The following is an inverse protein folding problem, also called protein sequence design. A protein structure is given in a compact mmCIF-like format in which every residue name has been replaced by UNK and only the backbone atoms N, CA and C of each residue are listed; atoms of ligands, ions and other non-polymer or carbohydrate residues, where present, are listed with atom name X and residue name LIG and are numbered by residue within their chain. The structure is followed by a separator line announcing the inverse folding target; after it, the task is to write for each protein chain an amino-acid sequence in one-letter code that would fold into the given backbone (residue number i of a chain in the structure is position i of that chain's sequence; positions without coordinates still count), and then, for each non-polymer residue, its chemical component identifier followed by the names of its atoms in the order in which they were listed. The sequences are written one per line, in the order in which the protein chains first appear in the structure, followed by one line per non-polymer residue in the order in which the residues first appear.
data_IF_755063569250
#
_entry.id   IF_755063569250
#
_cell.length_a   1.000
_cell.length_b   1.000
_cell.length_c   1.000
_cell.angle_alpha   90.00
_cell.angle_beta   90.00
_cell.angle_gamma   90.00
#
_symmetry.space_group_name_H-M   'P 1'
#
loop_
_entity.id
_entity.type
_entity.pdbx_description
1 polymer ?
#
# COMPACT_ATOMS: atom_id res chain seq x y z
N UNK A 1 4.68 41.04 -31.30
CA UNK A 1 3.50 40.52 -30.84
C UNK A 1 4.23 38.88 -30.99
N UNK A 2 4.73 38.55 -30.63
CA UNK A 2 4.94 36.87 -30.18
C UNK A 2 3.49 36.22 -30.60
N UNK A 3 3.38 35.90 -31.82
CA UNK A 3 2.29 34.59 -31.98
C UNK A 3 3.16 33.15 -30.66
N UNK A 4 2.71 33.06 -29.92
CA UNK A 4 2.95 31.31 -29.18
C UNK A 4 1.91 30.27 -30.09
N UNK A 5 2.34 29.81 -31.02
CA UNK A 5 1.50 28.53 -31.51
C UNK A 5 0.90 27.43 -30.50
N UNK A 6 1.65 27.27 -29.76
CA UNK A 6 1.18 26.50 -28.32
C UNK A 6 -0.18 26.53 -27.54
N UNK A 7 -0.82 27.87 -27.60
CA UNK A 7 -1.95 28.23 -26.86
C UNK A 7 -3.38 28.35 -28.02
N UNK A 8 -3.38 27.28 -28.99
CA UNK A 8 -4.87 26.78 -29.29
C UNK A 8 -5.07 25.46 -28.67
N UNK A 9 -5.73 25.83 -27.49
CA UNK A 9 -6.59 24.66 -26.88
C UNK A 9 -7.72 24.30 -28.22
N UNK A 10 -7.31 22.93 -27.96
CA UNK A 10 -8.17 22.13 -29.86
C UNK A 10 -9.36 22.50 -28.83
N UNK A 11 -10.18 23.42 -29.63
CA UNK A 11 -11.47 23.79 -29.52
C UNK A 11 -11.97 22.61 -30.56
N UNK A 12 -13.32 21.64 -30.24
CA UNK A 12 -14.08 20.77 -30.80
C UNK A 12 -13.67 19.76 -30.90
N UNK A 13 -14.42 18.36 -30.75
CA UNK A 13 -14.54 17.26 -31.71
C UNK A 13 -13.93 16.62 -31.61
N UNK A 14 -12.78 15.96 -31.14
CA UNK A 14 -11.64 14.55 -30.65
C UNK A 14 -12.17 14.06 -29.13
N UNK A 15 -12.29 12.84 -28.36
CA UNK A 15 -12.71 12.61 -27.29
C UNK A 15 -10.76 12.65 -26.94
N UNK A 16 -10.85 13.31 -25.83
CA UNK A 16 -9.73 13.38 -24.65
C UNK A 16 -8.64 12.16 -24.71
N UNK A 17 -7.76 12.13 -24.87
CA UNK A 17 -6.51 11.19 -25.20
C UNK A 17 -6.70 10.14 -23.86
N UNK A 18 -7.60 10.95 -22.51
CA UNK A 18 -8.29 10.06 -21.73
C UNK A 18 -9.39 9.33 -21.55
N UNK A 19 -10.21 9.75 -22.80
CA UNK A 19 -11.39 9.16 -22.83
C UNK A 19 -11.32 7.53 -23.93
N UNK A 20 -10.37 8.01 -24.94
CA UNK A 20 -9.60 6.88 -25.72
C UNK A 20 -8.97 6.00 -24.66
N UNK A 21 -8.14 6.38 -23.51
CA UNK A 21 -7.63 5.07 -22.86
C UNK A 21 -8.48 4.67 -21.94
N UNK A 22 -9.60 5.33 -21.04
CA UNK A 22 -10.83 4.46 -21.15
C UNK A 22 -11.93 3.29 -21.53
N UNK A 23 -11.83 4.02 -22.72
CA UNK A 23 -12.93 2.94 -23.57
C UNK A 23 -11.77 1.87 -24.32
N UNK A 24 -10.16 2.18 -24.15
CA UNK A 24 -9.37 0.48 -24.31
C UNK A 24 -8.99 0.08 -23.04
N UNK A 25 -9.73 0.46 -21.63
CA UNK A 25 -9.59 -0.12 -20.47
C UNK A 25 -11.38 -1.09 -20.60
N UNK A 26 -12.17 -0.38 -21.42
CA UNK A 26 -13.18 -1.47 -21.03
C UNK A 26 -13.08 -2.35 -22.11
N UNK A 27 -12.87 -2.34 -23.32
CA UNK A 27 -12.20 -2.73 -24.05
C UNK A 27 -11.68 -4.16 -23.37
N UNK A 28 -10.35 -4.04 -23.10
CA UNK A 28 -9.22 -4.91 -22.17
C UNK A 28 -9.89 -5.71 -21.12
N UNK A 29 -11.00 -5.38 -20.40
CA UNK A 29 -11.32 -5.83 -19.23
C UNK A 29 -12.00 -6.70 -20.16
N UNK A 30 -13.39 -6.72 -21.06
CA UNK A 30 -14.06 -7.77 -21.69
C UNK A 30 -12.92 -8.70 -21.99
N UNK A 31 -11.56 -8.26 -23.03
CA UNK A 31 -10.61 -9.36 -23.90
C UNK A 31 -10.08 -10.06 -22.24
N UNK A 32 -9.27 -9.62 -21.08
CA UNK A 32 -9.30 -10.15 -19.71
C UNK A 32 -10.74 -10.94 -19.16
N UNK A 33 -11.40 -10.90 -19.06
CA UNK A 33 -12.75 -11.53 -18.96
C UNK A 33 -12.99 -12.85 -19.27
N UNK A 34 -12.84 -12.82 -20.66
CA UNK A 34 -12.68 -13.86 -22.04
C UNK A 34 -12.31 -14.92 -21.57
N UNK A 35 -10.90 -14.11 -21.64
CA UNK A 35 -8.93 -15.19 -21.66
C UNK A 35 -9.61 -15.64 -20.51
N UNK A 36 -9.94 -15.49 -19.36
CA UNK A 36 -9.92 -15.98 -17.63
C UNK A 36 -10.71 -17.28 -18.24
N UNK A 37 -12.69 -16.87 -18.35
CA UNK A 37 -12.99 -17.74 -18.43
C UNK A 37 -12.75 -18.98 -19.80
N UNK A 38 -11.80 -18.42 -20.48
CA UNK A 38 -11.13 -19.42 -21.72
C UNK A 38 -10.16 -20.44 -21.07
N UNK A 39 -9.50 -19.68 -20.38
CA UNK A 39 -8.13 -20.46 -19.77
C UNK A 39 -9.13 -21.27 -18.12
N UNK A 40 -9.83 -21.26 -17.79
CA UNK A 40 -10.68 -21.75 -16.82
C UNK A 40 -11.72 -23.23 -17.45
N UNK A 41 -11.87 -23.22 -18.84
CA UNK A 41 -12.31 -24.31 -19.40
C UNK A 41 -11.68 -25.12 -19.82
N UNK A 42 -10.18 -24.12 -19.87
CA UNK A 42 -9.39 -25.62 -21.05
C UNK A 42 -8.80 -26.23 -19.58
N UNK A 43 -8.50 -25.36 -18.46
CA UNK A 43 -8.18 -26.31 -16.90
C UNK A 43 -8.86 -27.17 -16.63
N UNK A 44 -10.38 -26.65 -16.60
CA UNK A 44 -10.92 -27.59 -16.32
C UNK A 44 -11.77 -29.23 -17.79
N UNK A 45 -11.81 -28.46 -18.79
CA UNK A 45 -11.11 -30.44 -19.97
C UNK A 45 -10.30 -30.91 -19.57
N UNK A 46 -8.86 -30.34 -19.28
CA UNK A 46 -7.48 -31.14 -18.93
C UNK A 46 -7.43 -31.78 -17.60
N UNK A 47 -7.99 -31.01 -17.03
CA UNK A 47 -8.60 -32.27 -15.28
C UNK A 47 -9.34 -33.37 -15.65
N UNK A 48 -10.25 -32.69 -17.08
CA UNK A 48 -11.32 -33.55 -16.86
C UNK A 48 -10.57 -35.42 -17.30
N UNK A 49 -9.58 -34.79 -18.79
CA UNK A 49 -9.22 -35.83 -19.46
C UNK A 49 -7.92 -36.64 -18.67
N UNK A 50 -7.48 -35.77 -17.73
CA UNK A 50 -6.43 -36.42 -17.07
C UNK A 50 -6.73 -37.47 -16.08
N UNK A 51 -7.66 -37.00 -15.20
CA UNK A 51 -8.23 -37.86 -14.55
C UNK A 51 -8.97 -39.09 -15.54
N UNK A 52 -9.89 -39.03 -16.42
CA UNK A 52 -10.31 -40.15 -16.78
C UNK A 52 -8.95 -40.97 -17.52
N UNK A 53 -8.40 -40.62 -18.13
CA UNK A 53 -6.48 -41.39 -18.59
C UNK A 53 -6.26 -41.75 -17.43
N UNK A 54 -6.02 -41.29 -16.26
CA UNK A 54 -5.21 -42.15 -15.37
C UNK A 54 -6.37 -43.06 -14.22
N UNK A 55 -7.69 -42.75 -14.24
CA UNK A 55 -8.33 -44.11 -14.35
C UNK A 55 -8.40 -45.45 -14.90
N UNK A 56 -8.01 -45.26 -15.86
CA UNK A 56 -8.08 -46.11 -16.84
C UNK A 56 -6.85 -46.70 -16.89
N UNK A 57 -5.90 -45.98 -16.72
CA UNK A 57 -4.32 -46.40 -16.73
C UNK A 57 -4.20 -47.67 -14.98
N UNK A 58 -4.83 -47.03 -14.06
CA UNK A 58 -4.56 -47.30 -12.67
C UNK A 58 -5.52 -48.77 -12.59
N UNK A 59 -6.53 -49.17 -13.70
CA UNK A 59 -7.31 -50.09 -13.81
C UNK A 59 -6.69 -51.42 -15.04
N UNK A 60 -5.62 -50.92 -15.28
CA UNK A 60 -4.65 -51.96 -16.25
C UNK A 60 -3.96 -52.66 -16.31
N UNK A 61 -4.30 -53.74 -16.01
CA UNK A 61 -3.13 -54.74 -15.35
C UNK A 61 -1.93 -55.27 -16.82
N UNK A 62 -2.03 -54.84 -17.77
CA UNK A 62 -1.57 -54.85 -19.11
C UNK A 62 -0.19 -54.17 -19.35
N UNK A 63 1.02 -54.48 -19.65
CA UNK A 63 2.63 -53.55 -19.88
C UNK A 63 2.24 -52.66 -21.23
N UNK A 64 1.14 -54.13 -21.96
CA UNK A 64 0.67 -52.37 -23.39
C UNK A 64 -0.71 -52.17 -22.96
N UNK A 65 -0.34 -50.91 -23.80
CA UNK A 65 -1.71 -49.69 -24.00
C UNK A 65 -2.43 -50.16 -24.88
N UNK A 66 -3.62 -50.21 -24.48
CA UNK A 66 -4.69 -50.31 -25.26
C UNK A 66 -4.93 -49.59 -26.08
N UNK A 67 -5.55 -49.57 -27.42
CA UNK A 67 -5.87 -48.06 -28.53
C UNK A 67 -7.39 -47.43 -27.25
N UNK A 68 -8.00 -47.50 -26.01
CA UNK A 68 -8.56 -46.59 -25.47
C UNK A 68 -7.56 -46.00 -24.52
N UNK A 69 -6.73 -46.39 -24.31
CA UNK A 69 -5.51 -45.49 -23.27
C UNK A 69 -4.67 -44.73 -24.35
N UNK A 70 -4.38 -45.10 -25.37
CA UNK A 70 -3.77 -44.47 -26.08
C UNK A 70 -4.53 -42.96 -27.15
N UNK A 71 -5.60 -43.23 -26.93
CA UNK A 71 -6.27 -42.11 -27.70
C UNK A 71 -6.98 -41.23 -26.27
N UNK A 72 -7.11 -41.77 -24.96
CA UNK A 72 -7.19 -40.35 -24.11
C UNK A 72 -5.70 -39.81 -23.80
N UNK A 73 -4.89 -40.38 -23.66
CA UNK A 73 -3.55 -39.96 -23.58
C UNK A 73 -3.22 -39.02 -24.76
N UNK A 74 -3.43 -39.16 -25.80
CA UNK A 74 -3.50 -38.09 -27.06
C UNK A 74 -4.51 -36.89 -26.79
N UNK A 75 -5.79 -37.38 -26.40
CA UNK A 75 -6.58 -36.17 -25.91
C UNK A 75 -6.10 -35.45 -24.88
N UNK A 76 -6.01 -35.94 -23.88
CA UNK A 76 -5.36 -35.52 -22.38
C UNK A 76 -3.81 -34.53 -23.02
N UNK A 77 -3.06 -34.79 -23.71
CA UNK A 77 -2.37 -34.30 -23.95
C UNK A 77 -2.22 -33.06 -25.37
N UNK A 78 -3.46 -33.16 -25.76
CA UNK A 78 -4.01 -31.61 -27.00
C UNK A 78 -4.61 -30.52 -25.60
N UNK A 79 -5.31 -30.97 -24.56
CA UNK A 79 -5.95 -30.64 -23.79
C UNK A 79 -5.30 -29.79 -22.84
N UNK A 80 -3.79 -30.36 -22.51
CA UNK A 80 -2.84 -29.67 -21.85
C UNK A 80 -2.23 -28.61 -22.54
N UNK A 81 -1.45 -28.86 -24.08
CA UNK A 81 -1.39 -27.76 -24.74
C UNK A 81 -2.24 -26.78 -25.07
N UNK A 82 -3.58 -27.00 -25.48
CA UNK A 82 -4.57 -25.69 -25.41
C UNK A 82 -4.72 -24.87 -24.32
N UNK A 83 -4.43 -25.66 -23.08
CA UNK A 83 -4.41 -25.13 -21.62
C UNK A 83 -3.18 -24.12 -21.46
N UNK A 84 -1.22 -24.57 -21.55
CA UNK A 84 -0.82 -24.04 -22.18
C UNK A 84 -0.73 -22.94 -22.81
N UNK A 85 -1.43 -22.43 -24.68
CA UNK A 85 -2.13 -21.57 -24.84
C UNK A 85 -2.70 -20.70 -24.55
N UNK A 86 -3.97 -21.13 -23.78
CA UNK A 86 -4.65 -20.25 -22.98
C UNK A 86 -4.51 -19.35 -22.08
N UNK A 87 -3.31 -20.46 -21.31
CA UNK A 87 -2.57 -19.55 -19.98
C UNK A 87 -1.73 -18.30 -20.32
N UNK A 88 -0.61 -18.80 -21.47
CA UNK A 88 0.03 -18.28 -22.34
C UNK A 88 -0.35 -16.51 -22.96
N UNK A 89 -1.60 -17.00 -23.56
CA UNK A 89 -2.38 -15.79 -24.00
C UNK A 89 -2.89 -15.27 -23.14
N UNK A 90 -3.69 -15.56 -21.79
CA UNK A 90 -4.04 -15.00 -20.53
C UNK A 90 -3.14 -13.89 -19.90
N UNK A 91 -1.80 -14.43 -19.53
CA UNK A 91 -0.92 -13.95 -19.34
C UNK A 91 -0.41 -12.48 -20.22
N UNK A 92 -0.55 -12.65 -21.24
CA UNK A 92 -0.50 -11.29 -21.85
C UNK A 92 -1.33 -10.35 -22.15
N UNK A 93 -2.61 -10.82 -21.99
CA UNK A 93 -4.05 -9.89 -22.00
C UNK A 93 -3.70 -9.26 -20.28
N UNK A 94 -3.31 -10.00 -19.26
CA UNK A 94 -3.26 -9.76 -18.11
C UNK A 94 -2.50 -8.37 -18.09
N UNK A 95 -1.23 -8.40 -18.72
CA UNK A 95 -0.19 -7.45 -18.25
C UNK A 95 -0.62 -6.14 -19.27
N UNK A 96 -0.96 -6.39 -20.53
CA UNK A 96 -1.69 -5.04 -21.07
C UNK A 96 -2.85 -4.66 -20.04
N UNK A 97 -3.83 -5.55 -19.87
CA UNK A 97 -5.29 -5.08 -18.84
C UNK A 97 -4.59 -4.43 -17.64
N UNK A 98 -3.88 -5.18 -16.76
CA UNK A 98 -3.14 -4.18 -15.69
C UNK A 98 -2.36 -3.17 -16.06
N UNK A 99 -1.89 -2.82 -16.67
CA UNK A 99 -1.28 -1.84 -17.41
C UNK A 99 -1.67 -0.79 -17.83
N UNK A 100 -3.07 -0.68 -18.47
CA UNK A 100 -4.13 -0.10 -18.36
C UNK A 100 -4.60 0.79 -16.86
N UNK A 101 -4.79 -0.56 -16.62
CA UNK A 101 -5.65 -0.29 -15.06
C UNK A 101 -4.71 0.60 -14.18
N UNK A 102 -3.46 0.42 -14.34
CA UNK A 102 -2.54 1.27 -13.42
C UNK A 102 -2.84 3.07 -13.46
N UNK A 103 -2.84 2.93 -15.15
CA UNK A 103 -2.95 4.35 -15.64
C UNK A 103 -4.35 5.26 -15.49
N UNK A 104 -5.19 4.46 -15.66
CA UNK A 104 -6.60 5.14 -15.28
C UNK A 104 -6.61 5.35 -13.55
N UNK A 105 -6.16 4.13 -12.87
CA UNK A 105 -6.55 4.53 -11.51
C UNK A 105 -5.43 5.15 -10.81
N UNK A 106 -3.82 5.69 -11.47
CA UNK A 106 -3.15 6.35 -10.99
C UNK A 106 -3.14 7.95 -9.93
N UNK A 107 -4.31 8.62 -11.14
CA UNK A 107 -4.38 9.47 -10.21
C UNK A 107 -5.16 9.23 -8.17
N UNK A 108 -6.22 8.42 -8.80
CA UNK A 108 -6.64 8.23 -7.74
C UNK A 108 -5.94 6.70 -6.32
N UNK A 109 -5.06 6.55 -6.83
CA UNK A 109 -4.05 5.97 -6.33
C UNK A 109 -3.24 7.21 -5.71
N UNK A 110 -2.85 8.18 -6.51
CA UNK A 110 -1.85 9.43 -5.82
C UNK A 110 -3.11 10.01 -4.28
N UNK A 111 -4.12 10.20 -4.84
CA UNK A 111 -4.56 10.74 -3.93
C UNK A 111 -5.23 9.74 -2.74
N UNK A 112 -5.07 8.43 -2.86
CA UNK A 112 -5.35 7.57 -1.55
C UNK A 112 -4.16 7.50 -0.82
N UNK A 113 -3.10 7.57 -1.35
CA UNK A 113 -1.86 7.67 -0.88
C UNK A 113 -1.78 8.56 -0.28
N UNK A 114 -1.43 9.77 -0.86
CA UNK A 114 -1.64 11.51 -0.19
C UNK A 114 -2.45 11.38 1.18
N UNK A 115 -3.62 10.78 1.40
CA UNK A 115 -4.74 10.78 2.50
C UNK A 115 -4.17 9.72 3.38
N UNK A 116 -3.12 8.83 3.00
CA UNK A 116 -3.02 7.14 4.24
C UNK A 116 -1.87 8.31 4.85
N UNK A 117 -0.55 9.12 4.27
CA UNK A 117 0.38 9.50 4.60
C UNK A 117 0.09 10.54 5.96
N UNK A 118 -0.88 11.77 4.83
CA UNK A 118 -1.67 12.99 5.74
C UNK A 118 -2.67 11.94 7.10
N UNK A 119 -3.22 11.10 7.09
CA UNK A 119 -3.30 10.39 8.06
C UNK A 119 -2.34 9.37 9.24
N UNK A 120 -1.54 9.38 8.74
CA UNK A 120 -0.12 8.34 9.36
C UNK A 120 0.47 9.47 10.42
N UNK A 121 0.42 11.11 9.75
CA UNK A 121 1.51 12.12 10.10
C UNK A 121 0.23 12.21 11.65
N UNK A 122 -1.17 12.73 11.45
CA UNK A 122 -1.70 13.12 12.53
C UNK A 122 -1.68 11.84 13.33
N UNK A 123 -2.07 10.62 13.47
CA UNK A 123 -1.85 9.36 14.52
C UNK A 123 -0.77 9.39 15.27
N UNK A 124 0.74 10.05 14.24
CA UNK A 124 1.69 10.20 14.90
C UNK A 124 2.16 11.35 15.97
N UNK A 125 1.25 12.33 15.51
CA UNK A 125 0.70 13.70 16.88
C UNK A 125 0.15 13.26 17.53
N UNK A 126 -0.76 12.59 17.42
CA UNK A 126 -1.78 12.39 17.98
C UNK A 126 -1.51 11.12 19.58
N UNK A 127 -0.73 9.88 18.97
CA UNK A 127 0.27 8.99 20.21
C UNK A 127 1.23 10.04 20.53
N UNK A 128 2.15 10.79 19.90
CA UNK A 128 2.82 12.11 20.95
C UNK A 128 2.27 12.91 22.14
N UNK A 129 0.70 13.23 21.55
CA UNK A 129 0.49 14.09 22.65
C UNK A 129 -0.65 13.02 23.82
N UNK A 130 -0.56 11.79 23.34
CA UNK A 130 -1.29 11.07 24.20
C UNK A 130 -0.27 10.09 25.27
N UNK A 131 0.90 10.28 25.03
CA UNK A 131 1.93 9.70 25.39
C UNK A 131 2.42 10.70 26.79
N UNK A 132 2.47 11.46 25.91
CA UNK A 132 2.33 13.61 26.92
C UNK A 132 1.56 13.17 27.73
N UNK A 133 0.44 13.17 27.71
CA UNK A 133 -0.59 12.86 28.92
C UNK A 133 -0.79 11.79 29.57
N UNK A 134 -0.58 10.91 29.18
CA UNK A 134 -0.01 9.49 29.86
C UNK A 134 0.71 9.57 30.93
N UNK A 135 2.26 10.46 30.25
CA UNK A 135 3.07 10.77 31.67
C UNK A 135 3.04 11.61 32.79
N UNK A 136 2.22 12.60 32.46
CA UNK A 136 1.62 13.90 33.19
C UNK A 136 0.47 13.01 34.13
N UNK A 137 -0.28 12.37 33.60
CA UNK A 137 -1.12 11.77 34.68
C UNK A 137 0.15 10.30 35.51
N UNK A 138 1.18 9.93 35.39
CA UNK A 138 1.92 8.78 36.26
C UNK A 138 2.45 9.86 36.63
N UNK A 139 2.61 10.94 36.79
CA UNK A 139 3.73 11.87 37.46
C UNK A 139 2.46 12.44 38.99
N UNK A 140 1.56 12.66 38.26
CA UNK A 140 0.42 13.03 39.38
C UNK A 140 0.15 11.82 40.53
N UNK A 141 0.10 10.50 39.73
CA UNK A 141 -0.52 9.52 40.73
C UNK A 141 0.68 8.83 41.47
N UNK A 142 2.24 9.03 40.94
CA UNK A 142 3.07 9.02 41.78
C UNK A 142 3.21 9.84 43.01
N UNK A 143 2.96 11.42 43.06
CA UNK A 143 3.08 12.59 43.48
C UNK A 143 2.03 11.83 44.83
N UNK A 144 0.62 11.57 44.36
CA UNK A 144 0.01 11.28 45.63
C UNK A 144 0.35 9.97 46.00
N UNK A 145 0.43 8.46 45.70
CA UNK A 145 1.08 7.55 45.99
C UNK A 145 2.29 7.98 47.12
N UNK A 146 3.14 8.79 47.06
CA UNK A 146 4.07 9.19 47.95
C UNK A 146 3.41 9.64 49.28
N UNK A 147 2.49 10.71 48.69
CA UNK A 147 1.92 11.44 50.11
C UNK A 147 1.20 10.39 50.52
N UNK A 148 0.35 9.61 50.12
CA UNK A 148 -0.47 8.54 50.86
C UNK A 148 -0.05 7.83 51.62
N UNK A 149 1.57 7.21 51.45
CA UNK A 149 2.21 6.41 51.65
C UNK A 149 2.87 6.99 52.94
N UNK A 150 3.45 8.54 52.84
CA UNK A 150 3.62 8.88 54.09
C UNK A 150 2.70 9.37 55.35
N UNK A 151 1.58 9.58 54.76
CA UNK A 151 0.41 9.95 55.52
C UNK A 151 0.13 8.34 56.49
N UNK A 152 -0.41 7.33 55.69
CA UNK A 152 -0.06 5.76 56.05
C UNK A 152 0.60 5.62 57.08
N UNK A 153 2.14 5.92 57.21
CA UNK A 153 3.36 5.61 57.79
C UNK A 153 3.16 6.66 59.13
N UNK A 154 2.90 7.79 58.99
CA UNK A 154 2.64 8.62 60.11
C UNK A 154 1.41 8.50 61.12
N UNK A 155 0.22 7.93 60.14
CA UNK A 155 -0.84 7.09 61.03
C UNK A 155 -0.44 5.79 61.69
N UNK A 156 0.23 4.67 60.92
CA UNK A 156 0.89 3.94 61.35
C UNK A 156 1.74 4.33 62.99
N UNK A 157 2.72 5.47 62.84
CA UNK A 157 3.36 5.48 64.16
C UNK A 157 2.18 6.64 65.32
N UNK A 158 1.63 7.01 65.04
CA UNK A 158 0.47 7.60 65.67
C UNK A 158 -0.09 6.80 66.42
N UNK A 159 -0.41 5.34 65.83
CA UNK A 159 -1.35 4.47 66.21
C UNK A 159 -0.11 4.04 67.50
N UNK A 160 0.54 3.53 66.96
CA UNK A 160 1.97 2.62 67.92
C UNK A 160 2.35 3.52 69.13
N UNK A 161 2.13 4.85 69.00
CA UNK A 161 2.84 5.51 70.27
C UNK A 161 1.44 5.72 71.03
N UNK A 162 -0.04 5.90 70.31
CA UNK A 162 -1.10 5.62 71.46
C UNK A 162 -1.46 4.49 72.06
N UNK A 163 -0.71 3.12 71.54
CA UNK A 163 -0.87 2.07 72.30
C UNK A 163 0.14 1.90 73.02
N UNK A 164 1.28 2.79 73.13
CA UNK A 164 2.28 2.52 74.21
C UNK A 164 2.22 3.35 75.27
N UNK A 165 1.39 4.63 75.16
CA UNK A 165 1.20 5.26 75.87
C UNK A 165 -0.44 4.74 76.90
N UNK A 166 -1.08 3.73 76.44
CA UNK A 166 -2.37 3.47 76.89
C UNK A 166 -2.21 2.27 78.02
N UNK A 167 -2.56 2.24 79.21
CA UNK A 167 -2.01 1.61 80.07
C UNK A 167 -3.34 0.14 80.23
N UNK A 168 -4.64 0.47 79.59
CA UNK A 168 -5.78 -0.10 79.01
C UNK A 168 -6.38 -0.51 77.53
N UNK A 169 -6.16 -2.11 77.25
CA UNK A 169 -7.35 -2.60 75.96
C UNK A 169 -7.43 -1.75 74.79
N UNK A 170 -6.70 -2.47 73.97
CA UNK A 170 -6.17 -1.81 72.80
C UNK A 170 -6.90 -0.92 71.78
N UNK A 171 -7.04 0.08 71.43
CA UNK A 171 -7.87 0.66 70.74
C UNK A 171 -7.91 0.21 68.88
N UNK A 172 -9.13 0.34 68.57
CA UNK A 172 -9.66 0.25 67.33
C UNK A 172 -8.69 0.89 66.18
N UNK A 173 -7.91 0.53 65.51
CA UNK A 173 -6.82 1.44 64.54
C UNK A 173 -7.22 1.53 63.04
N UNK A 174 -8.12 2.20 62.96
CA UNK A 174 -8.42 3.19 61.79
C UNK A 174 -7.24 3.14 60.50
N UNK A 175 -6.80 1.95 60.53
CA UNK A 175 -5.65 2.08 59.12
C UNK A 175 -6.27 1.94 57.85
N UNK A 176 -7.28 1.17 57.69
CA UNK A 176 -7.14 0.00 56.51
C UNK A 176 -7.82 0.65 55.15
N UNK A 177 -8.21 1.90 55.53
CA UNK A 177 -8.82 2.95 54.22
C UNK A 177 -7.81 3.97 53.28
N UNK A 178 -6.50 4.54 54.05
CA UNK A 178 -5.50 4.89 53.48
C UNK A 178 -4.68 3.71 52.76
N UNK A 179 -4.48 2.48 53.50
CA UNK A 179 -3.85 1.27 53.11
C UNK A 179 -4.40 0.88 51.19
N UNK A 180 -6.15 0.94 51.71
CA UNK A 180 -6.94 0.60 50.32
C UNK A 180 -6.79 1.41 48.89
N UNK A 181 -6.40 3.00 49.37
CA UNK A 181 -6.74 4.21 48.58
C UNK A 181 -4.53 3.96 48.11
N UNK A 182 -4.13 3.36 48.82
CA UNK A 182 -2.84 3.52 48.65
C UNK A 182 -2.63 2.49 46.98
N UNK A 183 -3.17 1.04 47.81
CA UNK A 183 -3.21 0.14 46.91
C UNK A 183 -3.89 0.17 45.33
N UNK A 184 -4.82 0.84 45.60
CA UNK A 184 -5.77 1.30 44.32
C UNK A 184 -5.04 2.31 43.43
N UNK A 185 -4.42 2.82 44.07
CA UNK A 185 -3.23 4.21 43.26
C UNK A 185 -2.15 3.59 42.61
N UNK A 186 -1.76 2.21 43.24
CA UNK A 186 0.37 1.80 43.10
C UNK A 186 -1.10 1.04 41.89
N UNK A 187 -1.89 0.10 42.02
CA UNK A 187 -2.40 -0.18 40.67
C UNK A 187 -2.63 0.38 39.68
N UNK A 188 -3.36 1.65 39.69
CA UNK A 188 -3.12 2.08 38.71
C UNK A 188 -2.45 2.96 37.66
N UNK A 189 -0.86 2.84 39.21
CA UNK A 189 0.21 3.39 38.50
C UNK A 189 1.06 1.94 37.49
N UNK A 190 0.42 0.97 37.93
CA UNK A 190 1.19 -0.36 36.70
C UNK A 190 0.26 0.02 35.24
N UNK A 191 -0.88 0.04 35.74
CA UNK A 191 -1.96 -0.06 34.17
C UNK A 191 -1.09 1.41 33.49
N UNK A 192 -1.23 2.80 33.95
CA UNK A 192 -0.45 3.83 33.35
C UNK A 192 1.01 3.27 33.00
N UNK A 193 1.84 2.80 33.20
CA UNK A 193 3.01 1.93 32.82
C UNK A 193 3.06 1.29 31.66
N UNK A 194 1.95 0.50 31.60
CA UNK A 194 1.94 -0.37 31.01
C UNK A 194 0.79 0.07 29.01
N UNK A 195 0.47 1.23 29.77
CA UNK A 195 -0.03 2.02 28.53
C UNK A 195 0.75 2.91 27.61
N UNK A 196 1.78 3.65 28.41
CA UNK A 196 3.24 4.44 28.29
C UNK A 196 4.12 3.34 27.30
N UNK A 197 4.25 2.36 27.86
CA UNK A 197 5.06 1.44 26.52
C UNK A 197 4.49 0.54 25.93
N UNK A 198 3.52 0.69 25.55
CA UNK A 198 2.37 0.15 24.54
C UNK A 198 2.49 1.61 23.76
N UNK A 199 2.20 2.89 23.77
CA UNK A 199 1.94 4.44 23.13
C UNK A 199 3.65 4.02 22.71
N UNK A 200 4.75 3.68 23.36
CA UNK A 200 5.90 3.81 23.07
C UNK A 200 6.30 3.02 21.32
N UNK A 201 5.84 1.76 22.19
CA UNK A 201 5.79 0.26 20.89
C UNK A 201 5.31 0.96 19.68
N UNK A 202 4.22 1.53 19.83
CA UNK A 202 3.35 2.27 18.57
C UNK A 202 4.17 3.30 17.74
N UNK A 203 4.56 4.10 18.65
CA UNK A 203 5.47 5.23 17.96
C UNK A 203 7.12 5.22 17.75
N UNK A 204 7.36 3.27 17.95
CA UNK A 204 8.64 3.05 17.38
C UNK A 204 8.47 2.40 16.11
N UNK A 205 7.41 2.00 15.76
CA UNK A 205 6.77 1.69 14.44
C UNK A 205 6.47 2.86 13.72
N UNK A 206 6.08 3.81 14.32
CA UNK A 206 5.35 4.60 12.88
C UNK A 206 6.46 5.52 11.93
N UNK A 207 8.07 5.73 12.27
CA UNK A 207 8.97 5.79 11.51
C UNK A 207 8.62 4.94 10.01
N UNK A 208 8.89 3.77 10.52
CA UNK A 208 8.81 2.94 9.42
C UNK A 208 7.40 3.07 8.33
N UNK A 209 6.60 3.14 8.92
CA UNK A 209 4.89 3.16 8.18
C UNK A 209 4.81 4.59 7.37
N UNK A 210 5.30 5.54 8.15
CA UNK A 210 5.53 6.91 7.27
C UNK A 210 6.90 6.71 5.83
N UNK A 211 7.91 6.24 6.34
CA UNK A 211 8.66 5.54 4.65
C UNK A 211 7.94 5.24 4.00
N UNK A 212 7.37 3.93 4.35
CA UNK A 212 6.70 3.37 3.15
C UNK A 212 5.43 3.79 2.81
N UNK A 213 4.20 4.90 3.70
CA UNK A 213 3.45 5.57 3.13
C UNK A 213 4.51 6.83 2.04
N UNK A 214 5.08 6.82 2.27
CA UNK A 214 6.25 8.41 1.86
C UNK A 214 6.54 7.63 0.50
N UNK A 215 7.05 6.43 0.79
CA UNK A 215 7.43 5.78 -1.08
C UNK A 215 6.10 5.77 -1.83
N UNK A 216 5.17 4.84 -1.05
CA UNK A 216 3.82 4.51 -2.13
C UNK A 216 3.66 5.88 -2.56
N UNK A 217 3.16 7.36 -2.10
CA UNK A 217 3.24 8.26 -2.90
C UNK A 217 4.15 9.06 -4.05
N UNK A 218 5.20 8.69 -3.82
CA UNK A 218 6.44 8.77 -5.12
C UNK A 218 6.75 7.82 -6.00
N UNK A 219 5.93 6.37 -5.50
CA UNK A 219 5.85 5.44 -6.49
C UNK A 219 4.75 6.00 -7.00
N UNK A 220 3.42 6.42 -6.63
CA UNK A 220 1.76 6.74 -7.53
C UNK A 220 2.48 8.12 -8.18
N UNK A 221 3.07 8.97 -7.44
CA UNK A 221 3.28 10.21 -8.43
C UNK A 221 4.15 10.19 -9.55
N UNK A 222 5.08 9.16 -9.62
CA UNK A 222 5.63 8.55 -10.94
C UNK A 222 4.95 8.37 -11.92
N UNK A 223 4.14 7.22 -11.39
CA UNK A 223 2.91 6.98 -12.37
C UNK A 223 2.18 7.57 -13.06
N UNK A 224 1.12 8.44 -12.33
CA UNK A 224 0.72 9.81 -12.82
C UNK A 224 1.94 10.94 -13.48
N UNK A 225 2.91 10.94 -13.23
CA UNK A 225 3.65 12.10 -14.08
C UNK A 225 3.93 11.12 -15.44
N UNK A 226 4.26 9.61 -15.38
CA UNK A 226 3.97 9.06 -16.88
C UNK A 226 2.92 8.85 -17.08
N UNK A 227 1.70 8.86 -16.85
CA UNK A 227 0.57 8.99 -17.49
C UNK A 227 0.57 10.60 -18.26
N UNK A 228 0.66 11.71 -17.84
CA UNK A 228 1.04 12.96 -18.30
C UNK A 228 1.32 13.30 -19.21
N UNK A 229 2.79 12.77 -19.51
CA UNK A 229 4.01 12.34 -20.23
C UNK A 229 3.67 11.64 -21.98
N UNK A 230 2.91 10.36 -21.59
CA UNK A 230 2.10 10.09 -22.54
C UNK A 230 1.18 10.21 -23.14
N UNK A 231 0.32 11.18 -22.42
CA UNK A 231 -0.83 11.98 -22.76
C UNK A 231 -0.27 13.07 -23.92
N UNK A 232 1.00 13.68 -23.47
CA UNK A 232 1.30 14.59 -24.34
C UNK A 232 2.57 14.39 -25.35
N UNK A 233 3.03 12.98 -25.32
CA UNK A 233 3.96 12.93 -26.43
C UNK A 233 3.40 12.48 -27.68
N UNK A 234 2.08 12.15 -28.40
CA UNK A 234 1.86 12.33 -29.50
C UNK A 234 1.97 13.36 -30.53
N UNK A 235 1.24 14.46 -29.77
CA UNK A 235 1.77 15.59 -30.25
C UNK A 235 2.83 15.64 -30.87
N UNK A 236 4.12 15.29 -30.27
CA UNK A 236 5.87 16.24 -30.42
C UNK A 236 6.58 15.14 -31.04
N UNK A 237 5.92 13.92 -31.03
CA UNK A 237 6.55 12.47 -31.93
C UNK A 237 6.51 12.98 -33.25
N UNK A 238 5.68 13.62 -33.92
CA UNK A 238 5.50 13.90 -35.10
C UNK A 238 6.66 15.02 -35.64
N UNK A 239 6.89 15.85 -34.69
CA UNK A 239 8.03 16.48 -35.21
C UNK A 239 10.01 16.39 -35.02
N UNK A 240 9.99 15.39 -33.78
CA UNK A 240 10.93 14.89 -33.41
C UNK A 240 11.25 13.77 -34.63
N UNK A 241 10.24 13.36 -35.71
CA UNK A 241 10.20 11.98 -36.81
C UNK A 241 10.52 12.84 -37.93
N UNK A 242 10.05 14.14 -38.00
CA UNK A 242 10.35 15.00 -39.44
C UNK A 242 11.58 15.69 -39.18
N UNK A 243 11.79 15.70 -38.42
CA UNK A 243 13.40 16.18 -37.58
C UNK A 243 14.34 15.46 -38.01
N UNK A 244 14.62 13.97 -37.46
CA UNK A 244 14.85 13.15 -37.76
C UNK A 244 15.08 12.31 -39.41
N UNK A 245 13.55 12.24 -39.75
CA UNK A 245 14.04 12.22 -41.40
C UNK A 245 14.98 13.69 -42.65
N UNK A 246 14.79 14.65 -41.62
CA UNK A 246 14.81 15.27 -42.41
C UNK A 246 16.65 15.65 -42.17
N UNK A 247 16.97 15.68 -41.13
CA UNK A 247 18.47 15.08 -41.11
C UNK A 247 19.02 14.00 -41.91
N UNK A 248 18.42 13.00 -41.71
CA UNK A 248 18.93 11.42 -42.54
C UNK A 248 18.85 12.47 -44.18
N UNK A 249 17.69 12.93 -44.75
CA UNK A 249 17.91 13.23 -46.08
C UNK A 249 18.72 14.09 -46.56
N UNK A 250 19.37 15.03 -45.39
CA UNK A 250 20.62 15.79 -45.79
C UNK A 250 21.87 15.19 -45.33
N UNK A 251 21.97 14.00 -45.06
CA UNK A 251 22.80 12.73 -44.74
C UNK A 251 23.65 13.08 -43.49
N UNK A 252 23.07 14.15 -42.49
CA UNK A 252 24.14 14.14 -41.27
C UNK A 252 23.89 13.43 -40.40
N UNK A 253 22.89 12.28 -40.33
CA UNK A 253 22.79 11.18 -39.29
C UNK A 253 22.60 10.08 -40.24
N UNK A 254 23.07 8.40 -40.02
CA UNK A 254 22.37 7.38 -40.21
C UNK A 254 21.23 6.86 -39.59
N UNK A 255 20.85 7.45 -38.58
CA UNK A 255 20.06 6.68 -37.71
C UNK A 255 18.62 7.50 -37.59
N UNK A 256 17.49 6.89 -38.01
CA UNK A 256 16.60 7.74 -37.97
C UNK A 256 14.99 7.23 -37.09
N UNK A 257 15.58 6.58 -36.15
CA UNK A 257 14.87 6.04 -34.94
C UNK A 257 15.02 6.28 -33.60
N UNK A 258 15.65 7.12 -33.73
CA UNK A 258 16.50 7.74 -31.87
C UNK A 258 16.48 9.12 -32.19
N UNK A 259 16.05 9.91 -31.27
CA UNK A 259 16.46 11.39 -30.49
C UNK A 259 16.48 11.33 -29.31
N UNK A 260 17.74 12.15 -28.78
CA UNK A 260 17.74 12.27 -27.39
C UNK A 260 17.88 13.81 -27.06
N UNK A 261 17.13 13.87 -25.91
CA UNK A 261 16.83 15.36 -25.54
C UNK A 261 17.39 15.47 -24.55
N UNK A 262 18.42 16.93 -23.93
CA UNK A 262 18.83 17.27 -22.82
C UNK A 262 17.48 18.05 -21.98
N UNK A 263 17.90 17.51 -21.03
CA UNK A 263 16.07 18.12 -19.99
C UNK A 263 16.92 19.39 -19.27
N UNK A 264 16.45 20.81 -19.84
CA UNK A 264 17.08 22.21 -19.24
C UNK A 264 17.11 22.23 -17.66
N UNK A 265 18.24 22.69 -16.98
CA UNK A 265 18.11 22.59 -15.59
C UNK A 265 16.85 23.46 -14.94
N UNK A 266 16.65 24.49 -15.75
CA UNK A 266 15.43 25.20 -15.40
C UNK A 266 14.26 24.66 -15.29
N UNK A 267 13.51 24.02 -16.10
CA UNK A 267 12.91 22.79 -16.27
C UNK A 267 12.65 21.74 -15.38
N UNK A 268 14.20 20.85 -14.75
CA UNK A 268 13.83 20.12 -13.81
C UNK A 268 14.23 20.99 -12.44
N UNK A 269 14.48 21.61 -12.41
CA UNK A 269 14.05 22.58 -10.90
C UNK A 269 12.82 23.04 -10.95
N UNK A 270 12.01 23.03 -12.04
CA UNK A 270 10.48 23.82 -11.85
C UNK A 270 9.36 22.36 -11.98
N UNK A 271 9.70 21.20 -12.44
CA UNK A 271 9.80 20.03 -12.09
C UNK A 271 9.56 19.50 -10.66
N UNK A 272 10.88 19.64 -9.96
CA UNK A 272 10.78 19.29 -8.84
C UNK A 272 10.16 19.87 -7.26
N UNK A 273 10.01 21.39 -7.99
CA UNK A 273 9.14 21.91 -7.45
C UNK A 273 7.70 22.10 -7.35
N UNK A 274 7.07 21.69 -8.40
CA UNK A 274 5.97 21.49 -8.74
C UNK A 274 5.65 20.18 -8.03
N UNK A 275 6.14 18.81 -8.27
CA UNK A 275 6.25 17.38 -7.63
C UNK A 275 6.23 17.81 -6.03
N UNK A 276 6.90 18.32 -5.74
CA UNK A 276 6.93 19.14 -3.95
C UNK A 276 5.53 19.31 -3.48
N UNK A 277 5.41 20.38 -4.10
CA UNK A 277 3.82 21.26 -4.05
C UNK A 277 3.01 20.13 -4.07
N UNK A 278 2.78 19.14 -5.42
CA UNK A 278 1.92 17.77 -5.33
C UNK A 278 1.52 17.48 -3.95
N UNK A 279 2.77 17.16 -3.12
CA UNK A 279 2.88 16.23 -2.12
C UNK A 279 2.06 16.54 -0.80
N UNK A 280 1.96 18.61 -0.83
CA UNK A 280 1.74 19.36 -0.05
C UNK A 280 0.10 19.06 -0.21
N UNK A 281 -0.44 18.97 -1.23
CA UNK A 281 -1.70 19.32 -1.49
C UNK A 281 -2.75 17.75 -1.72
#
# INVERSE_FOLDING_TARGET
MKLNPFTKKQKNTDPSRYDELCAQFVEAEVRFAASKAALEKAQADYDAKFKAFHTLEAKSQSTFWSTQEQTLHREMNRAQHHQQECQSAHRTIEREFNKLRSRIEAPNQLSKSKAQLAQLEKQHGDLRNELAKAQARQNQLQTRADQLAQDVENDQRLAAQALIDSDDEAPEIALPKGQAELHVVRAALEQIGKRIEELQTQLNEMPKRLRDALRSVYCNQATHAETELEEALPGFVGHIARYKVAQYRAGWTSSTQRHEIDIPDNAWEAANTRLDAEMRA
#
